data_IF_891027643194
#
_entry.id   IF_891027643194
#
_cell.length_a   1.000
_cell.length_b   1.000
_cell.length_c   1.000
_cell.angle_alpha   90.00
_cell.angle_beta   90.00
_cell.angle_gamma   90.00
#
_symmetry.space_group_name_H-M   'P 1'
#
loop_
_entity.id
_entity.type
_entity.pdbx_description
1 polymer ?
#
# COMPACT_ATOMS: atom_id res chain seq x y z
N UNK A 1 -13.94 8.19 8.81
CA UNK A 1 -12.43 9.02 8.39
C UNK A 1 -11.29 7.85 8.81
N UNK A 2 -11.62 6.97 10.12
CA UNK A 2 -10.69 5.90 9.78
C UNK A 2 -10.62 4.72 9.27
N UNK A 3 -11.41 4.42 8.80
CA UNK A 3 -12.00 2.85 8.31
C UNK A 3 -11.20 3.52 6.85
N UNK A 4 -11.12 4.56 6.15
CA UNK A 4 -10.74 4.77 5.01
C UNK A 4 -9.00 5.08 5.05
N UNK A 5 -8.54 5.65 5.90
CA UNK A 5 -7.38 5.83 6.38
C UNK A 5 -6.41 4.75 6.40
N UNK A 6 -7.37 3.74 7.10
CA UNK A 6 -6.47 2.12 7.29
C UNK A 6 -6.46 1.38 5.92
N UNK A 7 -7.65 1.56 5.05
CA UNK A 7 -7.41 1.29 4.32
C UNK A 7 -6.61 1.50 3.18
N UNK A 8 -6.40 2.65 3.06
CA UNK A 8 -5.39 3.28 2.39
C UNK A 8 -3.94 2.73 2.75
N UNK A 9 -3.81 2.83 3.82
CA UNK A 9 -2.27 2.58 4.24
C UNK A 9 -1.90 0.81 3.74
N UNK A 10 -2.93 0.49 3.97
CA UNK A 10 -2.77 -1.20 3.52
C UNK A 10 -2.51 -1.41 2.20
N UNK A 11 -3.65 -0.68 1.77
CA UNK A 11 -3.31 -0.81 -0.03
C UNK A 11 -1.77 -0.05 -0.58
N UNK A 12 -1.45 1.31 0.50
CA UNK A 12 0.12 1.48 0.04
C UNK A 12 0.80 0.46 0.48
N UNK A 13 1.30 -0.16 1.00
CA UNK A 13 2.19 -1.24 1.92
C UNK A 13 1.99 -2.54 0.45
N UNK A 14 0.95 -2.75 -0.10
CA UNK A 14 0.36 -3.70 -0.97
C UNK A 14 1.08 -2.79 -2.46
N UNK A 15 0.84 -1.63 -2.75
CA UNK A 15 1.42 -1.06 -3.99
C UNK A 15 3.22 -0.91 -3.63
N UNK A 16 3.79 -0.97 -2.77
CA UNK A 16 4.91 -1.00 -2.38
C UNK A 16 5.47 -2.69 -3.05
N UNK A 17 5.07 -3.60 -2.16
CA UNK A 17 5.36 -4.98 -2.45
C UNK A 17 5.39 -5.30 -4.36
N UNK A 18 3.90 -5.12 -4.85
CA UNK A 18 3.83 -5.04 -6.27
C UNK A 18 4.75 -4.53 -7.10
N UNK A 19 5.24 -3.25 -6.77
CA UNK A 19 6.14 -2.68 -7.55
C UNK A 19 7.62 -3.02 -6.82
N UNK A 20 8.06 -3.58 -6.06
CA UNK A 20 9.49 -4.06 -5.93
C UNK A 20 9.23 -5.50 -6.36
N UNK A 21 8.47 -6.04 -6.70
CA UNK A 21 8.14 -7.70 -7.12
C UNK A 21 8.42 -7.23 -8.94
N UNK A 22 7.79 -5.78 -9.60
CA UNK A 22 7.61 -5.72 -10.69
C UNK A 22 9.12 -5.50 -11.29
N UNK A 23 10.05 -4.47 -10.04
CA UNK A 23 11.38 -4.38 -10.42
C UNK A 23 12.45 -5.60 -10.23
N UNK A 24 12.39 -6.95 -9.81
CA UNK A 24 13.00 -8.03 -9.39
C UNK A 24 12.54 -8.89 -10.33
N UNK A 25 10.94 -9.38 -10.57
CA UNK A 25 10.95 -10.30 -11.98
C UNK A 25 10.06 -9.66 -12.76
N UNK A 26 10.97 -8.87 -13.61
CA UNK A 26 10.07 -8.43 -14.57
C UNK A 26 9.17 -8.71 -15.40
N UNK A 27 9.73 -10.22 -15.90
CA UNK A 27 8.99 -11.07 -16.68
C UNK A 27 7.74 -11.62 -16.45
N UNK A 28 8.52 -12.47 -15.50
CA UNK A 28 6.90 -13.29 -14.81
C UNK A 28 5.84 -12.41 -14.26
N UNK A 29 6.15 -11.20 -13.89
CA UNK A 29 5.72 -10.24 -13.36
C UNK A 29 4.53 -9.49 -14.50
N UNK A 30 4.78 -9.90 -15.07
CA UNK A 30 3.85 -9.13 -16.21
C UNK A 30 2.68 -10.39 -16.81
N UNK A 31 3.64 -11.00 -17.12
CA UNK A 31 2.89 -12.62 -17.67
C UNK A 31 1.74 -12.97 -16.40
N UNK A 32 2.02 -13.17 -15.12
CA UNK A 32 1.37 -13.69 -13.97
C UNK A 32 0.64 -12.75 -12.66
N UNK A 33 1.85 -12.34 -12.29
CA UNK A 33 1.69 -11.70 -10.98
C UNK A 33 0.96 -10.60 -10.96
N UNK A 34 0.51 -9.85 -11.96
CA UNK A 34 0.25 -8.20 -12.20
C UNK A 34 -1.13 -8.23 -11.58
N UNK A 35 -2.48 -9.24 -12.46
CA UNK A 35 -3.64 -9.68 -11.84
C UNK A 35 -3.90 -10.36 -10.74
N UNK A 36 -3.32 -11.11 -10.59
CA UNK A 36 -2.78 -11.79 -9.21
C UNK A 36 -2.85 -10.60 -7.98
N UNK A 37 -1.95 -9.87 -7.93
CA UNK A 37 -1.37 -8.64 -6.58
C UNK A 37 -2.52 -7.81 -7.21
N UNK A 38 -3.18 -7.34 -8.08
CA UNK A 38 -4.66 -6.19 -8.18
C UNK A 38 -5.65 -6.64 -7.51
N UNK A 39 -5.80 -8.28 -7.58
CA UNK A 39 -6.91 -8.62 -6.91
C UNK A 39 -6.67 -8.79 -5.38
N UNK A 40 -5.40 -9.17 -4.82
CA UNK A 40 -4.62 -9.22 -3.55
C UNK A 40 -5.24 -7.75 -3.21
N UNK A 41 -4.92 -6.90 -3.75
CA UNK A 41 -4.85 -4.97 -3.41
C UNK A 41 -6.45 -4.74 -3.31
N UNK A 42 -6.87 -5.43 -4.10
CA UNK A 42 -8.17 -4.93 -3.94
C UNK A 42 -9.08 -5.76 -2.99
N UNK A 43 -9.17 -6.65 -2.53
CA UNK A 43 -9.04 -7.61 -1.37
C UNK A 43 -8.78 -6.98 0.01
N UNK A 44 -7.60 -6.78 0.24
CA UNK A 44 -6.91 -6.16 0.97
C UNK A 44 -7.96 -4.93 1.53
N UNK A 45 -7.97 -3.61 0.37
CA UNK A 45 -8.90 -2.79 0.54
C UNK A 45 -10.03 -2.55 1.03
N UNK A 46 -11.16 -3.65 0.42
CA UNK A 46 -12.14 -4.01 0.76
C UNK A 46 -12.57 -4.90 2.28
N UNK A 47 -11.27 -5.15 2.27
CA UNK A 47 -11.64 -6.39 3.87
C UNK A 47 -11.06 -5.55 4.85
N UNK A 48 -10.33 -4.57 4.70
CA UNK A 48 -9.75 -3.75 6.04
C UNK A 48 -10.97 -2.62 5.98
N UNK A 49 -11.20 -1.83 5.27
CA UNK A 49 -12.65 -1.16 5.10
C UNK A 49 -13.60 -1.48 5.77
N UNK A 50 -14.08 -2.84 5.16
CA UNK A 50 -15.37 -3.76 6.29
C UNK A 50 -15.27 -4.13 7.48
N UNK A 51 -13.83 -4.48 7.68
CA UNK A 51 -14.07 -4.57 9.11
C UNK A 51 -13.38 -3.48 10.47
N UNK A 52 -12.85 -2.31 9.79
CA UNK A 52 -12.98 -1.42 10.56
C UNK A 52 -14.44 -0.71 10.44
N UNK A 53 -15.56 -1.48 9.79
CA UNK A 53 -16.78 -0.53 9.76
C UNK A 53 -17.59 -1.46 10.71
N UNK A 54 -17.72 -3.14 11.05
CA UNK A 54 -17.97 -3.87 11.21
C UNK A 54 -17.59 -3.53 12.98
N UNK A 55 -16.16 -3.51 13.56
CA UNK A 55 -15.54 -2.93 14.39
C UNK A 55 -16.34 -1.71 15.10
N UNK A 56 -16.55 -0.73 14.46
CA UNK A 56 -17.10 0.54 14.70
C UNK A 56 -18.59 0.07 14.74
N UNK A 57 -19.01 -0.70 14.42
CA UNK A 57 -21.02 -0.92 13.88
C UNK A 57 -21.06 -1.87 15.41
N UNK A 58 -20.22 -2.94 15.69
CA UNK A 58 -20.18 -3.34 16.96
C UNK A 58 -20.29 -3.08 18.15
N UNK A 59 -19.04 -1.60 18.18
CA UNK A 59 -18.60 -0.34 19.65
C UNK A 59 -19.53 0.25 19.63
N UNK A 60 -20.59 0.39 18.87
CA UNK A 60 -22.04 1.59 19.11
C UNK A 60 -22.78 1.08 20.57
N UNK A 61 -22.68 1.59 21.47
CA UNK A 61 -23.41 2.02 22.62
C UNK A 61 -25.07 2.35 22.04
N UNK A 62 -25.88 2.33 22.79
CA UNK A 62 -27.34 2.49 22.91
C UNK A 62 -27.02 4.45 23.41
N UNK A 63 -27.79 5.33 22.38
CA UNK A 63 -27.72 6.55 23.03
C UNK A 63 -28.57 6.62 24.53
N UNK A 64 -27.52 7.34 25.78
CA UNK A 64 -28.37 7.82 27.08
C UNK A 64 -28.66 8.67 26.43
N UNK A 65 -30.19 9.28 26.29
CA UNK A 65 -30.89 10.59 26.01
C UNK A 65 -30.64 11.46 27.40
N UNK A 66 -29.91 11.25 28.40
CA UNK A 66 -29.69 12.04 28.76
C UNK A 66 -28.44 13.10 28.88
N UNK A 67 -27.85 12.99 27.89
CA UNK A 67 -25.97 13.46 27.33
C UNK A 67 -25.78 13.94 26.45
N UNK A 68 -26.78 15.24 25.76
CA UNK A 68 -26.05 15.79 24.82
C UNK A 68 -24.65 15.81 23.77
N UNK A 69 -24.01 14.71 24.15
CA UNK A 69 -22.37 15.08 23.78
C UNK A 69 -22.22 13.69 22.56
N UNK A 70 -22.09 14.98 21.39
CA UNK A 70 -21.68 13.47 20.19
C UNK A 70 -20.71 12.97 20.39
N UNK A 71 -19.72 12.93 21.55
CA UNK A 71 -18.77 12.07 21.78
C UNK A 71 -18.85 11.07 22.87
N UNK A 72 -20.35 10.67 22.50
CA UNK A 72 -20.81 9.08 23.36
C UNK A 72 -21.06 8.04 22.70
N UNK A 73 -20.94 8.27 21.57
CA UNK A 73 -21.84 6.80 20.50
C UNK A 73 -21.11 6.05 20.03
N UNK A 74 -20.00 5.75 20.58
CA UNK A 74 -18.88 4.83 20.10
C UNK A 74 -18.12 4.47 21.31
N UNK A 75 -17.60 3.18 22.18
CA UNK A 75 -16.69 3.10 23.32
C UNK A 75 -15.62 3.52 23.14
N UNK A 76 -14.94 4.40 23.84
CA UNK A 76 -13.90 4.99 24.01
C UNK A 76 -12.44 3.77 24.03
N UNK A 77 -13.02 2.51 24.53
CA UNK A 77 -11.92 1.35 24.42
C UNK A 77 -11.75 0.92 23.24
N UNK A 78 -12.47 0.92 22.19
CA UNK A 78 -13.05 0.74 20.71
C UNK A 78 -12.19 1.34 20.00
N UNK A 79 -12.44 2.40 20.28
CA UNK A 79 -11.78 3.55 19.37
C UNK A 79 -10.11 3.94 19.84
N UNK A 80 -9.67 3.46 20.84
CA UNK A 80 -8.32 3.31 21.69
C UNK A 80 -7.67 1.86 20.72
N UNK A 81 -8.33 1.02 20.79
CA UNK A 81 -7.76 -0.11 20.19
C UNK A 81 -7.00 -0.34 18.71
N UNK A 82 -8.63 0.26 17.82
CA UNK A 82 -8.58 0.92 16.76
C UNK A 82 -7.16 1.97 16.53
N UNK A 83 -7.36 3.29 16.84
CA UNK A 83 -5.90 3.99 17.21
C UNK A 83 -4.51 2.83 17.02
N UNK A 84 -4.59 2.20 18.18
CA UNK A 84 -3.23 1.83 18.51
C UNK A 84 -3.22 0.55 17.63
N UNK A 85 -4.07 -0.16 16.50
CA UNK A 85 -3.57 -1.14 15.48
C UNK A 85 -3.07 0.08 14.03
N UNK A 86 -3.77 1.03 14.08
CA UNK A 86 -3.26 2.08 12.99
C UNK A 86 -2.48 2.38 12.90
N UNK A 87 -1.81 2.90 14.19
CA UNK A 87 -0.70 3.45 14.36
C UNK A 87 0.53 2.41 14.36
N UNK A 88 0.31 1.34 15.11
CA UNK A 88 1.28 -0.01 14.71
C UNK A 88 1.22 -0.50 12.79
N UNK A 89 0.17 -0.04 12.12
CA UNK A 89 0.65 -0.34 11.11
C UNK A 89 1.22 0.80 10.17
N UNK A 90 0.95 1.97 10.84
CA UNK A 90 1.73 3.14 10.14
C UNK A 90 3.29 2.53 9.98
N UNK A 91 3.51 2.83 11.95
CA UNK A 91 4.98 2.68 11.91
C UNK A 91 5.60 1.22 10.83
N UNK A 92 5.17 0.48 10.45
CA UNK A 92 6.08 -0.25 9.62
C UNK A 92 5.29 0.28 8.15
N UNK A 93 4.62 0.95 7.98
CA UNK A 93 4.76 1.35 6.28
C UNK A 93 5.81 2.50 5.94
N UNK A 94 5.78 3.48 6.98
CA UNK A 94 7.06 4.33 6.67
C UNK A 94 8.95 3.30 6.40
N UNK A 95 9.33 2.40 7.64
CA UNK A 95 10.30 1.04 6.61
C UNK A 95 10.25 0.88 5.81
N UNK A 96 9.52 0.03 5.30
CA UNK A 96 8.55 -0.23 3.43
C UNK A 96 8.77 0.73 2.74
N UNK A 97 8.60 1.75 2.66
CA UNK A 97 8.53 2.85 1.84
C UNK A 97 9.56 3.30 1.47
N UNK A 98 10.46 3.06 3.03
CA UNK A 98 12.21 3.96 2.62
C UNK A 98 12.92 2.29 2.07
N UNK A 99 12.63 1.76 2.06
CA UNK A 99 12.61 0.38 1.55
C UNK A 99 12.52 -0.13 -0.16
N UNK A 100 11.39 0.60 -0.32
CA UNK A 100 10.94 0.50 -1.79
C UNK A 100 11.34 1.87 -2.66
N UNK A 101 11.63 2.76 -1.65
CA UNK A 101 12.62 4.36 -2.30
C UNK A 101 14.54 3.62 -2.44
N UNK A 102 14.71 3.33 -1.68
CA UNK A 102 16.21 2.16 -2.09
C UNK A 102 16.29 1.37 -2.90
N UNK A 103 14.90 0.50 -3.21
CA UNK A 103 15.03 -0.52 -4.03
C UNK A 103 15.01 0.43 -5.78
N UNK A 104 14.13 1.27 -5.87
CA UNK A 104 13.56 1.71 -6.83
C UNK A 104 15.42 2.60 -6.87
N UNK A 105 15.87 3.71 -6.11
CA UNK A 105 17.16 4.12 -6.25
C UNK A 105 18.35 3.07 -7.28
N UNK A 106 18.08 1.65 -6.58
CA UNK A 106 19.45 0.63 -7.79
C UNK A 106 18.67 0.52 -8.60
N UNK A 107 17.64 0.13 -9.41
CA UNK A 107 16.96 -0.48 -10.24
C UNK A 107 16.85 1.39 -11.54
N UNK A 108 16.84 2.84 -10.83
CA UNK A 108 16.88 3.53 -11.63
C UNK A 108 18.63 3.68 -12.46
N UNK A 109 19.34 3.51 -11.15
CA UNK A 109 21.09 3.56 -11.22
C UNK A 109 21.10 2.35 -12.55
N UNK A 110 20.43 1.03 -12.75
CA UNK A 110 20.80 0.20 -13.25
C UNK A 110 20.10 0.22 -14.70
N UNK A 111 18.90 0.61 -14.43
CA UNK A 111 18.47 1.04 -16.21
C UNK A 111 19.07 2.35 -16.91
N UNK A 112 19.40 3.46 -16.41
CA UNK A 112 20.02 4.82 -16.67
C UNK A 112 22.01 4.39 -16.94
N UNK A 113 22.38 2.76 -16.57
CA UNK A 113 23.44 2.52 -17.23
C UNK A 113 23.33 1.65 -18.09
N UNK A 114 22.19 1.02 -18.52
CA UNK A 114 21.97 0.35 -19.71
C UNK A 114 21.19 1.05 -20.83
N UNK A 115 20.49 2.07 -20.67
CA UNK A 115 19.90 2.71 -21.77
C UNK A 115 21.24 3.46 -22.80
N UNK A 116 22.10 4.37 -22.18
CA UNK A 116 23.16 4.75 -23.33
C UNK A 116 24.11 3.39 -23.92
N UNK A 117 24.23 2.09 -23.60
CA UNK A 117 24.99 1.10 -24.22
C UNK A 117 24.05 0.48 -25.56
N UNK A 118 22.12 0.83 -25.58
CA UNK A 118 21.69 0.62 -26.17
C UNK A 118 21.64 1.12 -27.43
N UNK A 119 21.67 2.51 -27.09
CA UNK A 119 21.47 3.81 -28.13
C UNK A 119 22.81 3.42 -29.15
N UNK A 120 23.89 3.61 -28.46
CA UNK A 120 25.06 3.22 -28.80
C UNK A 120 25.21 2.26 -30.02
N UNK A 121 24.86 1.49 -29.21
CA UNK A 121 24.82 -0.26 -30.24
C UNK A 121 24.00 0.10 -31.36
N UNK A 122 22.35 0.74 -30.84
CA UNK A 122 21.78 0.87 -32.54
C UNK A 122 22.30 1.82 -33.56
N UNK A 123 23.56 2.96 -33.34
CA UNK A 123 24.33 3.72 -33.70
C UNK A 123 25.11 3.45 -34.17
N UNK A 124 26.29 2.47 -33.25
CA UNK A 124 26.84 2.01 -34.12
C UNK A 124 26.86 0.88 -35.09
N UNK A 125 25.39 -0.03 -35.52
CA UNK A 125 24.80 -0.42 -36.34
C UNK A 125 24.26 -0.02 -37.35
N UNK A 126 24.12 1.56 -37.38
CA UNK A 126 23.50 2.74 -38.48
C UNK A 126 24.83 2.79 -39.24
N UNK A 127 25.89 2.87 -38.70
CA UNK A 127 26.77 3.47 -39.31
C UNK A 127 27.79 2.20 -40.14
N UNK A 128 27.32 1.26 -40.06
CA UNK A 128 28.23 0.33 -40.58
C UNK A 128 27.97 -0.04 -41.85
N UNK A 129 27.04 0.85 -42.44
CA UNK A 129 26.58 0.50 -44.16
C UNK A 129 27.02 2.43 -44.57
#
# INVERSE_FOLDING_TARGET
MFASSLSLICVNICIVIDRVMAMKIPVLYVQKYKQMWLRISIFVAVATFSMATLVYCLGRKEPNMSVQHFTGVVDRDVVNILYAVKSGISVFNIPFTVYFLNVLKKFVKITAQRLPSETLRTVVHLFKI
#
